data_IF_329101276752
#
_entry.id   IF_329101276752
#
_cell.length_a   1.000
_cell.length_b   1.000
_cell.length_c   1.000
_cell.angle_alpha   90.00
_cell.angle_beta   90.00
_cell.angle_gamma   90.00
#
_symmetry.space_group_name_H-M   'P 1'
#
loop_
_entity.id
_entity.type
_entity.pdbx_description
1 polymer ?
#
# COMPACT_ATOMS: atom_id res chain seq x y z
N UNK A 1 60.96 56.46 30.94
CA UNK A 1 61.43 55.60 29.93
C UNK A 1 60.86 56.47 29.09
N UNK A 2 60.87 57.87 28.51
CA UNK A 2 60.24 58.16 27.52
C UNK A 2 61.50 59.28 26.60
N UNK A 3 62.56 58.49 26.42
CA UNK A 3 63.70 59.41 25.54
C UNK A 3 64.56 58.57 25.17
N UNK A 4 64.10 57.99 24.20
CA UNK A 4 65.82 57.31 23.03
C UNK A 4 64.94 56.42 22.15
N UNK A 5 64.19 56.91 21.47
CA UNK A 5 63.18 56.21 20.13
C UNK A 5 62.98 57.70 19.15
N UNK A 6 64.14 58.66 19.69
CA UNK A 6 63.67 60.19 18.12
C UNK A 6 65.09 60.29 17.47
N UNK A 7 65.71 59.67 17.13
CA UNK A 7 66.96 59.86 16.45
C UNK A 7 67.53 58.41 15.70
N UNK A 8 66.74 58.16 14.73
CA UNK A 8 66.51 57.07 14.04
C UNK A 8 65.83 56.90 12.50
N UNK A 9 65.23 58.24 12.58
CA UNK A 9 64.74 58.61 11.06
C UNK A 9 64.99 60.09 11.42
N UNK A 10 66.40 60.49 11.18
CA UNK A 10 66.47 62.08 10.17
C UNK A 10 66.98 61.54 8.91
N UNK A 11 65.86 61.08 8.02
CA UNK A 11 66.02 61.24 6.60
C UNK A 11 66.21 62.57 6.23
N UNK A 12 67.62 63.20 6.35
CA UNK A 12 67.98 64.52 5.69
C UNK A 12 67.89 64.22 4.00
N UNK A 13 67.21 64.90 3.71
CA UNK A 13 67.24 65.16 2.31
C UNK A 13 67.82 66.34 2.36
N UNK A 14 69.13 65.84 1.91
CA UNK A 14 70.36 67.19 1.38
C UNK A 14 70.84 66.58 0.17
N UNK A 15 70.78 67.42 -1.02
CA UNK A 15 71.56 67.44 -2.15
C UNK A 15 71.83 66.18 -3.23
N UNK A 16 72.04 66.41 -4.50
CA UNK A 16 71.94 65.63 -5.49
C UNK A 16 73.13 64.73 -5.35
N UNK A 17 74.17 63.84 -4.15
CA UNK A 17 74.85 62.95 -4.25
C UNK A 17 74.14 61.81 -4.68
N UNK A 18 74.37 61.38 -5.91
CA UNK A 18 74.04 59.56 -6.21
C UNK A 18 74.76 58.82 -5.40
N UNK A 19 73.97 57.68 -5.14
CA UNK A 19 74.01 56.49 -4.25
C UNK A 19 75.21 55.37 -4.48
N UNK A 20 76.10 55.59 -3.37
CA UNK A 20 76.99 54.37 -3.74
C UNK A 20 76.54 52.82 -3.87
N UNK A 21 77.07 52.98 -5.01
CA UNK A 21 76.95 50.97 -5.33
C UNK A 21 77.02 50.07 -4.16
N UNK A 22 78.00 50.42 -3.61
CA UNK A 22 78.00 49.84 -2.18
C UNK A 22 76.69 49.92 -0.93
N UNK A 23 76.36 51.21 -1.24
CA UNK A 23 75.25 51.26 -0.10
C UNK A 23 73.87 50.76 -0.94
N UNK A 24 73.61 50.96 -2.31
CA UNK A 24 72.52 50.35 -2.95
C UNK A 24 72.79 48.25 -2.38
N UNK A 25 74.30 47.91 -2.98
CA UNK A 25 74.01 46.69 -2.65
C UNK A 25 74.09 45.80 -1.00
N UNK A 26 74.50 46.75 -0.10
CA UNK A 26 74.24 46.45 1.46
C UNK A 26 72.38 46.36 2.02
N UNK A 27 71.96 47.39 1.18
CA UNK A 27 70.50 47.86 1.13
C UNK A 27 69.81 46.59 0.46
N UNK A 28 70.04 45.84 -0.54
CA UNK A 28 69.65 45.08 -1.43
C UNK A 28 70.11 43.85 -0.48
N UNK A 29 70.91 43.14 0.08
CA UNK A 29 71.53 42.19 0.96
C UNK A 29 70.52 42.40 2.08
N UNK A 30 70.13 43.47 2.81
CA UNK A 30 69.03 42.85 3.85
C UNK A 30 67.80 43.02 3.38
N UNK A 31 67.47 43.71 2.16
CA UNK A 31 66.00 43.20 1.60
C UNK A 31 65.67 41.67 1.23
N UNK A 32 66.73 41.43 0.59
CA UNK A 32 66.92 39.94 0.69
C UNK A 32 66.67 39.05 1.46
N UNK A 33 67.39 39.00 2.41
CA UNK A 33 67.36 38.07 3.73
C UNK A 33 66.38 38.40 3.87
N UNK A 34 65.89 39.44 4.62
CA UNK A 34 64.69 39.36 5.52
C UNK A 34 63.29 39.09 4.29
N UNK A 35 63.25 39.04 3.13
CA UNK A 35 62.20 38.73 2.36
C UNK A 35 62.38 37.66 2.18
N UNK A 36 63.48 36.68 2.18
CA UNK A 36 63.21 34.92 2.41
C UNK A 36 62.67 34.50 3.63
N UNK A 37 62.80 35.57 4.80
CA UNK A 37 61.99 34.75 6.15
C UNK A 37 60.68 35.40 6.29
N UNK A 38 60.08 36.48 5.95
CA UNK A 38 59.48 37.51 5.96
C UNK A 38 57.95 36.53 5.08
N UNK A 39 58.42 36.57 3.66
CA UNK A 39 57.21 35.71 2.66
C UNK A 39 56.55 34.69 2.89
N UNK A 40 57.62 33.48 3.63
CA UNK A 40 57.21 32.28 3.42
C UNK A 40 55.91 32.18 5.03
N UNK A 41 56.23 33.14 5.79
CA UNK A 41 55.34 33.30 7.30
C UNK A 41 54.21 34.18 7.07
N UNK A 42 54.18 34.95 5.93
CA UNK A 42 52.77 36.05 5.81
C UNK A 42 52.28 35.38 4.23
N UNK A 43 52.60 34.42 4.08
CA UNK A 43 51.61 33.55 2.92
C UNK A 43 51.09 32.48 3.60
N UNK A 44 52.13 31.98 4.90
CA UNK A 44 51.15 30.86 5.62
C UNK A 44 50.18 31.30 6.44
N UNK A 45 50.10 32.92 6.79
CA UNK A 45 49.10 33.68 7.67
C UNK A 45 48.14 33.58 6.63
N UNK A 46 48.28 33.68 5.21
CA UNK A 46 46.91 34.08 4.62
C UNK A 46 46.31 32.73 4.12
N UNK A 47 46.88 31.69 4.38
CA UNK A 47 46.61 30.26 3.90
C UNK A 47 45.54 29.30 5.11
N UNK A 48 46.02 30.38 6.31
CA UNK A 48 45.70 29.80 7.55
C UNK A 48 43.80 30.70 7.47
N UNK A 49 43.84 31.91 7.39
CA UNK A 49 42.91 32.66 7.11
C UNK A 49 42.19 31.85 6.41
N UNK A 50 42.77 31.49 5.00
CA UNK A 50 41.58 31.05 4.21
C UNK A 50 40.37 29.70 4.50
N UNK A 51 41.83 29.19 5.65
CA UNK A 51 41.10 27.55 6.11
C UNK A 51 39.57 28.51 7.32
N UNK A 52 40.18 29.39 7.66
CA UNK A 52 38.66 29.43 8.59
C UNK A 52 37.51 30.43 8.22
N UNK A 53 38.15 30.80 6.55
CA UNK A 53 36.58 31.32 5.95
C UNK A 53 35.99 29.98 4.78
N UNK A 54 36.77 28.69 5.04
CA UNK A 54 36.33 27.98 4.73
C UNK A 54 35.57 26.75 5.77
N UNK A 55 35.96 27.21 6.70
CA UNK A 55 35.05 26.45 7.80
C UNK A 55 33.70 27.18 8.18
N UNK A 56 34.08 28.73 7.88
CA UNK A 56 32.48 29.53 8.10
C UNK A 56 31.43 28.93 7.05
N UNK A 57 32.26 29.33 5.51
CA UNK A 57 31.26 28.80 5.08
C UNK A 57 30.94 27.45 4.70
N UNK A 58 31.35 26.07 5.47
CA UNK A 58 31.05 25.13 5.60
C UNK A 58 30.33 24.66 6.53
N UNK A 59 30.29 25.84 7.44
CA UNK A 59 29.35 25.64 8.78
C UNK A 59 27.20 26.10 8.32
N UNK A 60 28.10 27.18 7.13
CA UNK A 60 26.61 28.30 7.06
C UNK A 60 25.63 26.74 5.99
N UNK A 61 26.81 26.21 5.37
CA UNK A 61 26.31 24.89 4.46
C UNK A 61 25.20 23.81 5.18
N UNK A 62 26.08 23.54 6.50
CA UNK A 62 25.76 22.52 6.88
C UNK A 62 24.63 23.28 8.18
N UNK A 63 24.18 24.37 8.40
CA UNK A 63 22.73 25.02 8.91
C UNK A 63 21.87 25.07 7.88
N UNK A 64 22.07 25.20 6.70
CA UNK A 64 21.18 25.42 5.49
C UNK A 64 20.62 24.01 5.48
N UNK A 65 21.27 23.28 5.15
CA UNK A 65 21.21 22.05 4.77
C UNK A 65 20.31 21.48 5.99
N UNK A 66 20.41 21.63 7.24
CA UNK A 66 19.84 20.78 8.48
C UNK A 66 18.69 21.29 8.66
N UNK A 67 18.32 22.75 8.11
CA UNK A 67 17.13 24.03 8.24
C UNK A 67 16.14 22.82 6.57
N UNK A 68 16.70 22.95 5.81
CA UNK A 68 16.25 21.99 4.27
C UNK A 68 15.77 20.75 5.23
N UNK A 69 16.78 20.18 5.79
CA UNK A 69 16.48 18.92 6.44
C UNK A 69 15.28 18.87 6.89
N UNK A 70 14.63 19.38 8.20
CA UNK A 70 14.09 20.02 9.35
C UNK A 70 12.25 20.14 8.50
N UNK A 71 12.20 20.40 7.12
CA UNK A 71 11.37 21.02 6.37
C UNK A 71 10.99 19.88 5.61
N UNK A 72 11.91 19.61 5.13
CA UNK A 72 11.73 18.01 4.22
C UNK A 72 10.60 17.01 4.54
N UNK A 73 9.59 16.73 3.26
CA UNK A 73 8.61 15.54 3.66
C UNK A 73 9.07 14.19 3.11
N UNK A 74 9.98 14.13 2.14
CA UNK A 74 10.45 13.20 1.45
C UNK A 74 12.52 13.75 1.62
N UNK A 75 12.96 12.42 2.56
CA UNK A 75 14.24 12.27 2.78
C UNK A 75 14.76 12.05 1.33
N UNK A 76 14.33 10.75 0.31
CA UNK A 76 14.89 11.00 -0.63
C UNK A 76 15.16 12.00 -1.81
N UNK A 77 14.39 13.16 -1.64
CA UNK A 77 14.60 14.00 -2.62
C UNK A 77 15.19 14.62 -1.43
N UNK A 78 15.43 15.04 -0.24
CA UNK A 78 16.86 16.18 0.33
C UNK A 78 18.19 15.33 0.27
N UNK A 79 18.13 13.82 -0.01
CA UNK A 79 19.40 13.58 -0.14
C UNK A 79 20.00 13.75 -1.96
N UNK A 80 18.99 14.09 -2.75
CA UNK A 80 19.32 14.91 -4.04
C UNK A 80 19.71 16.30 -3.91
N UNK A 81 19.38 17.23 -3.03
CA UNK A 81 19.53 18.60 -3.23
C UNK A 81 20.55 18.73 -2.76
N UNK A 82 21.81 20.04 -3.19
CA UNK A 82 22.72 20.78 -3.00
C UNK A 82 22.36 21.73 -1.86
N UNK A 83 23.24 22.60 -1.53
CA UNK A 83 23.76 22.99 -1.08
C UNK A 83 22.73 24.77 -1.80
N UNK A 84 22.05 25.66 -1.42
CA UNK A 84 21.66 26.42 -2.41
C UNK A 84 22.66 27.47 -2.54
N UNK A 85 23.42 27.64 -1.57
CA UNK A 85 24.27 28.80 -2.01
C UNK A 85 26.05 28.29 -2.42
N UNK A 86 25.80 27.45 -2.89
CA UNK A 86 27.48 26.25 -2.95
C UNK A 86 27.97 27.02 -4.06
N UNK A 87 28.99 27.88 -3.77
CA UNK A 87 29.93 29.16 -4.65
C UNK A 87 30.93 27.90 -4.28
N UNK A 88 31.21 27.48 -6.47
CA UNK A 88 32.24 26.55 -6.58
C UNK A 88 33.20 27.38 -6.90
N UNK A 89 33.18 28.79 -6.87
CA UNK A 89 34.07 30.08 -7.64
C UNK A 89 34.15 30.09 -6.11
N UNK A 90 34.13 30.74 -5.13
CA UNK A 90 34.25 31.10 -3.47
C UNK A 90 35.26 30.00 -3.18
N UNK A 91 35.58 28.74 -3.54
CA UNK A 91 35.41 27.38 -2.70
C UNK A 91 37.20 27.50 -3.56
N UNK A 92 37.10 27.86 -4.78
CA UNK A 92 38.35 27.98 -5.88
C UNK A 92 39.15 29.35 -5.05
N UNK A 93 38.79 30.07 -5.32
CA UNK A 93 39.38 31.08 -4.48
C UNK A 93 40.24 31.15 -3.05
N UNK A 94 39.64 30.26 -2.32
CA UNK A 94 40.28 29.51 -1.16
C UNK A 94 40.80 28.35 -0.71
N UNK A 95 40.95 27.55 -2.21
CA UNK A 95 42.32 26.96 -2.51
C UNK A 95 41.58 25.42 -2.36
N UNK A 96 40.14 25.31 -2.51
CA UNK A 96 38.99 24.04 -2.46
C UNK A 96 38.43 23.85 -3.72
N UNK A 97 37.93 22.31 -3.40
CA UNK A 97 37.24 21.75 -4.11
C UNK A 97 35.87 21.06 -3.76
N UNK A 98 35.35 21.08 -4.30
CA UNK A 98 34.18 20.23 -3.90
C UNK A 98 34.25 18.73 -4.63
N UNK A 99 34.48 17.84 -3.43
CA UNK A 99 34.24 16.34 -4.23
C UNK A 99 32.97 15.99 -4.50
N UNK A 100 33.07 15.49 -5.57
CA UNK A 100 31.91 15.30 -6.66
C UNK A 100 31.07 14.21 -5.77
N UNK A 101 31.36 12.97 -5.15
CA UNK A 101 30.66 12.09 -4.28
C UNK A 101 30.18 12.36 -3.07
N UNK A 102 30.16 13.78 -2.77
CA UNK A 102 29.85 14.41 -1.02
C UNK A 102 29.56 15.92 -1.96
N UNK A 103 28.57 16.07 -2.35
CA UNK A 103 28.10 17.34 -3.04
C UNK A 103 26.85 17.63 -2.72
N UNK A 104 26.57 16.68 -1.74
CA UNK A 104 24.33 17.01 -1.15
C UNK A 104 24.52 17.34 0.03
N UNK A 105 23.27 17.96 0.13
CA UNK A 105 22.77 18.58 1.73
C UNK A 105 23.06 17.37 3.03
N UNK A 106 22.78 15.53 2.27
CA UNK A 106 23.29 15.12 3.16
C UNK A 106 24.72 14.53 3.42
N UNK A 107 25.74 15.10 2.60
CA UNK A 107 26.98 14.91 2.90
C UNK A 107 28.09 15.79 2.16
N UNK A 108 28.47 16.91 2.44
CA UNK A 108 29.01 17.58 1.78
C UNK A 108 30.84 17.66 1.94
N UNK A 109 31.47 17.83 1.23
CA UNK A 109 33.37 17.82 1.37
C UNK A 109 33.78 18.26 0.25
N UNK A 110 34.85 19.36 1.26
CA UNK A 110 35.68 20.08 -0.03
C UNK A 110 37.09 19.66 0.81
N UNK A 111 37.73 19.57 -0.52
CA UNK A 111 39.27 19.08 -0.08
C UNK A 111 40.43 19.97 -1.16
N UNK A 112 41.57 19.91 -0.74
CA UNK A 112 42.39 21.04 -1.29
C UNK A 112 42.70 20.98 -2.69
N UNK A 113 42.72 22.12 -3.25
CA UNK A 113 42.65 22.44 -5.17
C UNK A 113 43.88 21.36 -5.74
N UNK A 114 45.08 22.19 -4.84
CA UNK A 114 46.38 21.73 -5.42
C UNK A 114 47.05 20.94 -4.06
N UNK A 115 48.01 20.46 -4.75
CA UNK A 115 49.19 19.38 -4.52
C UNK A 115 49.91 19.96 -2.97
N UNK A 116 50.14 21.10 -3.59
CA UNK A 116 51.19 21.69 -2.86
C UNK A 116 51.03 22.37 -1.70
N UNK A 117 49.58 22.64 -1.50
CA UNK A 117 48.66 22.78 -0.46
C UNK A 117 48.32 22.02 0.74
N UNK A 118 48.31 21.01 0.05
CA UNK A 118 47.43 20.03 1.01
C UNK A 118 48.01 19.40 2.45
N UNK A 119 49.37 19.53 2.75
CA UNK A 119 50.21 19.85 3.95
C UNK A 119 49.46 20.90 4.93
N UNK A 120 49.16 22.10 4.14
CA UNK A 120 48.40 23.31 4.93
C UNK A 120 47.11 23.21 5.09
N UNK A 121 46.29 23.08 3.66
CA UNK A 121 44.69 22.58 3.68
C UNK A 121 44.36 21.41 4.35
N UNK A 122 43.53 20.72 4.86
CA UNK A 122 43.27 19.54 5.03
C UNK A 122 41.52 19.51 4.64
N UNK A 123 41.36 18.31 3.72
CA UNK A 123 40.17 17.52 3.27
C UNK A 123 38.88 17.96 4.62
N UNK A 124 38.11 18.63 5.01
CA UNK A 124 36.95 19.22 5.27
C UNK A 124 35.26 18.69 4.51
N UNK A 125 34.67 18.29 5.64
CA UNK A 125 33.24 17.47 5.26
C UNK A 125 32.36 17.52 6.56
N UNK A 126 31.33 17.54 6.16
CA UNK A 126 29.97 17.36 7.02
C UNK A 126 28.79 16.25 6.47
N UNK A 127 28.23 15.89 7.30
CA UNK A 127 27.19 14.78 7.02
C UNK A 127 26.15 15.05 8.27
N UNK A 128 25.02 15.05 7.20
CA UNK A 128 23.62 14.96 8.15
C UNK A 128 23.23 13.36 8.46
N UNK A 129 23.05 12.95 9.75
CA UNK A 129 22.17 11.82 10.12
C UNK A 129 21.39 11.96 11.32
N UNK A 130 20.44 10.89 11.34
CA UNK A 130 19.75 10.82 12.33
C UNK A 130 19.89 9.75 13.18
N UNK A 131 19.82 10.33 15.04
CA UNK A 131 20.14 9.35 15.67
C UNK A 131 19.18 8.24 16.05
N UNK A 132 19.46 6.95 16.09
CA UNK A 132 18.70 5.88 16.25
C UNK A 132 17.87 5.82 17.52
N UNK A 133 18.45 6.30 18.70
CA UNK A 133 18.08 6.23 19.81
C UNK A 133 17.35 7.69 20.08
N UNK A 134 17.38 8.59 20.03
CA UNK A 134 17.21 10.17 20.21
C UNK A 134 15.88 10.30 19.10
N UNK A 135 16.23 9.99 17.95
CA UNK A 135 15.25 10.64 16.56
C UNK A 135 15.81 11.64 16.41
N UNK A 136 16.89 12.40 16.92
CA UNK A 136 17.18 13.77 16.87
C UNK A 136 18.13 13.83 15.85
N UNK A 137 18.18 14.80 14.67
CA UNK A 137 19.18 14.86 13.51
C UNK A 137 20.36 15.88 14.30
N UNK A 138 21.15 15.20 13.58
CA UNK A 138 22.68 15.77 14.28
C UNK A 138 23.67 15.71 13.30
N UNK A 139 24.62 16.96 13.14
CA UNK A 139 25.83 16.66 11.98
C UNK A 139 26.72 16.44 12.34
N UNK A 140 27.35 15.69 12.04
CA UNK A 140 28.79 14.85 11.81
C UNK A 140 30.18 15.83 10.97
N UNK A 141 31.29 16.37 11.42
CA UNK A 141 31.81 17.14 11.19
C UNK A 141 33.29 16.48 11.00
N UNK A 142 33.90 15.99 9.50
CA UNK A 142 35.31 15.34 9.56
C UNK A 142 36.06 16.13 9.21
N UNK A 143 37.49 15.74 9.44
CA UNK A 143 38.31 16.49 8.48
C UNK A 143 39.84 15.54 7.70
N UNK A 144 40.11 15.43 7.00
CA UNK A 144 41.20 14.56 6.71
C UNK A 144 42.38 15.44 6.64
N UNK A 145 43.59 15.27 7.33
CA UNK A 145 44.72 15.78 6.86
C UNK A 145 45.67 14.77 6.13
N UNK A 146 46.52 15.91 5.70
CA UNK A 146 47.60 14.82 4.27
C UNK A 146 48.30 13.84 5.68
N UNK A 147 48.99 13.31 4.84
CA UNK A 147 50.12 12.41 5.44
C UNK A 147 51.18 12.74 6.41
N UNK A 148 51.63 13.57 5.63
CA UNK A 148 52.62 14.36 6.54
C UNK A 148 52.34 15.82 6.96
N UNK A 149 50.98 16.30 7.76
CA UNK A 149 50.52 17.56 7.69
C UNK A 149 51.06 18.81 8.47
N UNK A 150 51.11 19.80 8.24
CA UNK A 150 51.73 20.63 8.85
C UNK A 150 51.36 21.24 10.33
N UNK A 151 52.67 21.44 11.02
CA UNK A 151 51.98 21.14 12.19
C UNK A 151 51.07 22.37 12.75
N UNK A 152 51.01 23.56 11.68
CA UNK A 152 50.30 24.49 12.07
C UNK A 152 48.77 24.51 11.48
N UNK A 153 48.24 23.45 10.60
CA UNK A 153 47.09 22.90 10.42
C UNK A 153 46.45 22.18 11.06
N UNK A 154 47.03 21.40 12.17
CA UNK A 154 46.29 20.34 12.83
C UNK A 154 45.50 21.09 13.89
N UNK A 155 45.77 22.08 14.74
CA UNK A 155 44.95 23.05 15.26
C UNK A 155 43.73 23.65 14.93
N UNK A 156 43.52 23.47 13.81
CA UNK A 156 42.87 23.92 12.98
C UNK A 156 41.90 23.14 12.38
N UNK A 157 42.40 21.70 12.45
CA UNK A 157 41.68 20.36 11.60
C UNK A 157 41.08 20.31 13.12
N UNK A 158 41.36 20.15 14.00
CA UNK A 158 40.64 19.86 15.25
C UNK A 158 40.07 20.60 15.91
N UNK A 159 40.24 22.07 15.51
CA UNK A 159 38.86 23.11 15.62
C UNK A 159 37.75 22.98 15.07
N UNK A 160 37.75 22.06 14.07
CA UNK A 160 36.74 21.70 12.67
C UNK A 160 36.01 20.39 13.31
N UNK A 161 36.91 19.37 13.26
CA UNK A 161 36.27 18.17 13.19
C UNK A 161 36.48 17.69 15.12
N UNK A 162 37.10 18.31 15.87
CA UNK A 162 37.27 17.41 17.38
C UNK A 162 38.07 16.38 16.84
N UNK A 163 37.69 15.13 17.89
CA UNK A 163 38.77 14.25 17.24
C UNK A 163 37.97 13.22 16.24
N UNK A 164 37.20 14.08 15.66
CA UNK A 164 37.10 13.92 14.13
C UNK A 164 38.16 14.09 12.55
N UNK A 165 38.96 14.87 13.41
CA UNK A 165 40.23 14.86 12.69
C UNK A 165 41.52 13.72 12.89
N UNK A 166 41.52 13.36 11.55
CA UNK A 166 42.21 12.12 11.25
C UNK A 166 41.86 11.02 11.68
N UNK A 167 40.15 10.88 10.99
CA UNK A 167 39.71 9.58 11.36
C UNK A 167 39.94 8.19 10.78
N UNK A 168 40.20 7.23 11.36
CA UNK A 168 40.80 5.92 10.88
C UNK A 168 39.48 5.69 9.73
N UNK A 169 39.80 4.47 8.34
CA UNK A 169 38.95 4.36 7.66
C UNK A 169 38.03 3.87 8.43
N UNK A 170 38.06 3.04 9.33
CA UNK A 170 37.24 2.07 10.38
C UNK A 170 36.44 2.89 10.85
N UNK A 171 36.65 4.11 11.49
CA UNK A 171 35.63 4.87 11.82
C UNK A 171 34.61 5.41 10.76
N UNK A 172 35.33 5.31 9.82
CA UNK A 172 34.50 6.32 8.41
C UNK A 172 33.38 5.69 7.80
N UNK A 173 33.69 3.81 7.97
CA UNK A 173 33.09 2.76 7.61
C UNK A 173 31.88 2.38 8.53
N UNK A 174 32.18 2.76 9.99
CA UNK A 174 31.14 2.87 10.54
C UNK A 174 30.05 4.31 10.72
N UNK A 175 30.79 5.52 10.28
CA UNK A 175 29.59 6.15 10.21
C UNK A 175 28.90 5.60 8.96
N UNK A 176 29.30 5.39 7.86
CA UNK A 176 28.51 5.03 6.54
C UNK A 176 27.69 4.20 6.83
N UNK A 177 27.79 2.92 8.00
CA UNK A 177 26.94 1.80 8.76
C UNK A 177 25.94 2.85 9.08
N UNK A 178 25.93 3.79 9.91
CA UNK A 178 25.02 4.31 10.25
C UNK A 178 24.09 5.01 9.59
N UNK A 179 24.49 6.17 8.48
CA UNK A 179 23.78 6.35 7.57
C UNK A 179 22.47 5.48 6.59
N UNK A 180 23.73 4.42 6.39
CA UNK A 180 22.71 3.57 5.56
C UNK A 180 21.98 2.56 6.46
N UNK A 181 21.52 2.57 7.64
CA UNK A 181 20.63 2.04 8.46
C UNK A 181 19.22 3.36 8.95
N UNK A 182 19.84 4.74 9.19
CA UNK A 182 18.58 5.85 8.46
C UNK A 182 18.65 5.89 7.59
N UNK A 183 18.86 5.58 5.64
CA UNK A 183 18.36 5.46 4.94
C UNK A 183 17.06 4.22 4.81
N UNK A 184 17.74 3.24 5.68
CA UNK A 184 16.81 1.92 5.22
C UNK A 184 15.48 2.20 6.55
N UNK A 185 15.38 2.87 7.59
CA UNK A 185 14.63 3.29 8.67
C UNK A 185 13.77 4.21 8.02
N UNK A 186 14.24 5.32 7.34
CA UNK A 186 13.14 6.32 6.62
C UNK A 186 12.82 5.71 5.02
N UNK A 187 13.32 4.80 4.44
CA UNK A 187 12.27 4.35 3.49
C UNK A 187 11.11 3.10 4.18
N UNK A 188 11.39 2.59 5.24
CA UNK A 188 10.43 1.67 5.86
C UNK A 188 9.57 2.49 6.30
N UNK A 189 9.66 3.97 6.63
CA UNK A 189 8.36 4.71 7.39
C UNK A 189 7.92 5.35 6.24
N UNK A 190 8.61 5.68 5.23
CA UNK A 190 7.55 5.69 4.16
C UNK A 190 6.79 4.86 3.43
N UNK A 191 7.08 3.58 3.31
CA UNK A 191 6.46 2.56 2.87
C UNK A 191 4.75 2.83 3.95
N UNK A 192 4.99 3.18 5.21
CA UNK A 192 4.00 3.11 5.90
C UNK A 192 2.92 4.34 5.96
N UNK A 193 3.43 5.30 5.98
CA UNK A 193 2.54 6.81 5.83
C UNK A 193 1.95 6.75 4.35
N UNK A 194 3.05 5.71 3.32
CA UNK A 194 2.20 5.92 1.75
C UNK A 194 0.81 4.78 2.08
N UNK A 195 0.75 3.88 2.81
CA UNK A 195 -0.28 2.78 2.97
C UNK A 195 -1.27 3.48 3.84
N UNK A 196 -0.79 4.52 4.77
CA UNK A 196 -1.65 5.18 5.63
C UNK A 196 -2.55 6.20 4.77
N UNK A 197 -2.34 7.24 3.89
CA UNK A 197 -2.09 8.07 2.87
C UNK A 197 -3.47 7.38 2.03
N UNK A 198 -3.01 6.09 1.59
CA UNK A 198 -4.10 4.85 0.54
C UNK A 198 -5.58 4.16 1.18
N UNK A 199 -5.34 4.60 2.55
CA UNK A 199 -6.08 3.80 3.27
C UNK A 199 -5.86 2.38 3.30
N UNK A 200 -4.97 1.68 3.26
CA UNK A 200 -4.59 0.03 3.54
C UNK A 200 -5.10 0.04 4.07
N UNK A 201 -5.48 -1.56 4.31
CA UNK A 201 -6.01 -2.48 5.08
C UNK A 201 -4.99 -3.48 5.26
N UNK A 202 -4.75 -3.90 6.56
CA UNK A 202 -3.84 -5.53 6.84
C UNK A 202 -2.35 -5.60 7.59
N UNK A 203 -1.66 -6.16 7.40
CA UNK A 203 -0.43 -6.41 7.90
C UNK A 203 0.35 -5.52 7.60
N UNK A 204 0.99 -4.72 8.45
CA UNK A 204 2.39 -3.60 7.82
C UNK A 204 3.54 -4.29 8.24
N UNK A 205 4.64 -3.90 7.52
CA UNK A 205 5.96 -4.15 8.09
C UNK A 205 6.28 -3.32 8.92
N UNK A 206 7.38 -3.09 9.81
CA UNK A 206 7.55 -1.97 10.85
C UNK A 206 9.46 -2.31 10.59
N UNK A 207 9.64 -1.22 10.78
CA UNK A 207 11.03 -0.99 11.33
C UNK A 207 11.83 -1.98 12.46
N UNK A 208 12.53 -3.32 12.33
CA UNK A 208 13.62 -3.51 12.86
C UNK A 208 14.85 -3.22 12.92
N UNK A 209 15.09 -2.11 14.32
CA UNK A 209 16.90 -1.78 14.40
C UNK A 209 18.02 -3.22 13.93
N UNK A 210 19.12 -2.55 13.92
CA UNK A 210 20.21 -3.62 13.91
C UNK A 210 20.17 -4.17 15.08
N UNK A 211 20.60 -5.80 14.96
CA UNK A 211 21.13 -6.04 16.70
C UNK A 211 22.29 -5.99 16.78
N UNK A 212 22.39 -5.19 18.56
CA UNK A 212 23.40 -5.08 19.15
C UNK A 212 25.16 -6.37 18.93
N UNK A 213 26.15 -5.37 18.75
CA UNK A 213 27.13 -6.46 18.15
C UNK A 213 27.35 -7.32 16.83
N UNK A 214 25.97 -6.58 15.99
CA UNK A 214 26.40 -7.90 15.00
C UNK A 214 27.10 -6.55 13.74
N UNK A 215 28.03 -6.11 13.24
CA UNK A 215 28.95 -5.13 12.22
C UNK A 215 28.35 -5.13 10.89
N UNK A 216 27.27 -6.39 10.41
CA UNK A 216 26.92 -6.35 9.11
C UNK A 216 25.15 -6.11 9.53
N UNK A 217 24.70 -6.43 10.42
CA UNK A 217 23.54 -5.58 10.22
C UNK A 217 22.83 -4.38 10.26
N UNK A 218 22.11 -3.83 9.74
CA UNK A 218 21.71 -3.20 9.21
C UNK A 218 20.22 -2.32 9.20
N UNK A 219 19.51 -3.34 10.24
CA UNK A 219 18.18 -3.50 10.37
C UNK A 219 17.50 -3.40 9.40
N UNK A 220 15.85 -3.82 9.12
CA UNK A 220 15.11 -4.11 7.88
C UNK A 220 13.63 -3.63 8.45
N UNK A 221 12.96 -3.68 7.24
CA UNK A 221 11.48 -3.29 7.25
C UNK A 221 10.85 -4.67 7.46
N UNK A 222 10.13 -5.11 8.46
CA UNK A 222 10.01 -6.91 8.37
C UNK A 222 8.28 -6.90 9.32
N UNK A 223 7.96 -7.98 9.10
CA UNK A 223 6.75 -8.21 9.98
C UNK A 223 7.32 -8.87 11.29
N UNK A 224 6.51 -7.90 12.11
CA UNK A 224 6.40 -8.19 13.57
C UNK A 224 5.62 -9.77 14.06
N UNK A 225 6.30 -10.09 15.56
CA UNK A 225 4.72 -11.35 15.84
C UNK A 225 5.01 -10.92 17.15
N UNK A 226 3.65 -10.61 17.02
CA UNK A 226 2.74 -10.30 16.80
C UNK A 226 2.57 -9.19 15.63
N UNK A 227 2.00 -9.31 14.25
CA UNK A 227 2.15 -8.37 13.16
C UNK A 227 1.28 -7.12 13.37
N UNK A 228 1.72 -5.81 13.88
CA UNK A 228 1.26 -4.45 13.26
C UNK A 228 -0.02 -4.79 12.17
N UNK A 229 -0.31 -4.33 12.38
CA UNK A 229 -2.02 -4.46 11.03
C UNK A 229 -2.04 -2.40 11.22
N UNK A 230 -3.29 -2.38 10.05
CA UNK A 230 -3.71 -1.16 9.72
C UNK A 230 -5.21 -0.90 9.00
N UNK A 231 -5.75 -0.24 9.81
CA UNK A 231 -7.20 -0.45 9.08
C UNK A 231 -7.76 0.74 8.37
N UNK A 232 -8.18 1.26 7.28
CA UNK A 232 -8.29 2.30 6.77
C UNK A 232 -7.21 3.60 6.74
N UNK A 233 -6.14 3.43 6.68
CA UNK A 233 -5.06 4.29 7.32
C UNK A 233 -4.39 3.99 8.43
N UNK A 234 -5.34 3.88 9.44
CA UNK A 234 -4.90 3.93 11.23
C UNK A 234 -4.27 3.05 11.85
N UNK A 235 -3.39 2.87 12.20
CA UNK A 235 -2.32 1.89 13.27
C UNK A 235 -2.65 0.92 14.15
N UNK A 236 -2.66 -0.51 14.24
CA UNK A 236 -3.27 -0.87 15.35
C UNK A 236 -2.29 -1.41 16.24
N UNK A 237 -2.23 -2.38 16.97
CA UNK A 237 -0.89 -2.89 17.76
C UNK A 237 -0.83 -4.41 17.20
N UNK A 238 -1.92 -5.16 16.77
CA UNK A 238 -2.27 -6.45 16.26
C UNK A 238 -3.05 -6.31 15.33
N UNK A 239 -3.97 -7.56 14.58
CA UNK A 239 -4.71 -7.48 13.92
C UNK A 239 -6.38 -8.29 14.82
N UNK A 240 -5.94 -8.19 15.39
CA UNK A 240 -7.52 -8.47 16.36
C UNK A 240 -7.94 -7.13 16.53
N UNK A 241 -7.37 -6.37 17.40
CA UNK A 241 -7.73 -4.67 17.20
C UNK A 241 -7.96 -3.96 15.90
N UNK A 242 -7.75 -4.40 14.87
CA UNK A 242 -7.94 -3.94 13.29
C UNK A 242 -9.32 -5.17 13.11
N UNK A 243 -9.74 -6.19 13.59
CA UNK A 243 -11.19 -7.11 13.71
C UNK A 243 -11.89 -6.00 14.70
N UNK A 244 -11.93 -5.87 15.85
CA UNK A 244 -12.49 -5.07 16.90
C UNK A 244 -12.87 -3.35 16.58
N UNK A 245 -12.28 -2.50 15.73
CA UNK A 245 -12.11 -1.49 14.95
C UNK A 245 -13.60 -1.67 14.14
N UNK A 246 -13.35 -2.40 12.63
CA UNK A 246 -13.83 -3.14 12.03
C UNK A 246 -15.28 -3.41 12.24
N UNK A 247 -15.41 -4.44 13.02
CA UNK A 247 -16.74 -4.48 13.29
C UNK A 247 -17.33 -3.41 14.54
N UNK A 248 -16.64 -2.36 15.37
CA UNK A 248 -17.70 -1.28 15.75
C UNK A 248 -18.18 -0.28 14.43
N UNK A 249 -17.15 -0.02 13.57
CA UNK A 249 -17.81 0.67 12.38
C UNK A 249 -18.70 -0.08 11.77
N UNK A 250 -18.83 -1.00 11.17
CA UNK A 250 -19.68 -1.96 10.18
C UNK A 250 -20.27 -2.96 10.51
N UNK A 251 -20.17 -3.48 11.88
CA UNK A 251 -20.96 -4.52 12.55
C UNK A 251 -22.54 -4.36 12.19
N UNK A 252 -23.21 -3.01 12.74
CA UNK A 252 -24.49 -2.63 12.95
C UNK A 252 -24.83 -3.11 10.89
N UNK A 253 -24.13 -2.56 10.55
CA UNK A 253 -24.18 -2.88 8.35
C UNK A 253 -24.00 -4.30 7.90
N UNK A 254 -23.57 -4.68 8.31
CA UNK A 254 -23.42 -6.38 8.47
C UNK A 254 -24.85 -7.26 8.87
N UNK A 255 -25.52 -6.73 10.41
CA UNK A 255 -26.19 -7.13 10.93
C UNK A 255 -27.48 -6.69 10.38
N UNK A 256 -27.48 -5.64 9.62
CA UNK A 256 -28.58 -5.07 8.93
C UNK A 256 -28.74 -6.01 7.54
N UNK A 257 -27.61 -5.63 7.19
CA UNK A 257 -27.71 -6.89 5.77
C UNK A 257 -28.39 -8.35 5.57
N UNK A 258 -27.76 -8.80 6.53
CA UNK A 258 -28.03 -10.36 7.22
C UNK A 258 -29.27 -10.45 7.79
N UNK A 259 -29.92 -9.18 8.27
CA UNK A 259 -31.43 -9.27 8.75
C UNK A 259 -31.86 -9.11 7.15
N UNK A 260 -31.56 -8.46 6.37
CA UNK A 260 -32.30 -7.62 5.05
C UNK A 260 -32.47 -9.64 3.98
N UNK A 261 -31.84 -10.17 4.46
CA UNK A 261 -32.10 -11.31 3.54
C UNK A 261 -32.57 -12.68 4.47
N UNK A 262 -32.68 -12.37 5.75
CA UNK A 262 -33.74 -13.31 6.66
C UNK A 262 -34.97 -13.15 6.59
N UNK A 263 -35.66 -11.62 6.56
CA UNK A 263 -36.87 -10.79 6.28
C UNK A 263 -37.06 -11.08 5.04
N UNK A 264 -36.19 -11.72 3.93
CA UNK A 264 -37.10 -12.33 2.61
C UNK A 264 -37.22 -13.78 2.28
N UNK A 265 -38.21 -14.02 2.82
CA UNK A 265 -38.71 -15.85 2.88
C UNK A 265 -38.43 -16.53 1.60
N UNK A 266 -38.80 -15.86 1.02
CA UNK A 266 -38.43 -16.41 -0.62
C UNK A 266 -37.07 -15.93 -0.67
N UNK A 267 -35.93 -15.82 -0.20
CA UNK A 267 -34.67 -15.60 -0.35
C UNK A 267 -33.85 -17.03 -0.13
N UNK A 268 -32.82 -17.46 -1.11
CA UNK A 268 -32.38 -18.80 -0.58
C UNK A 268 -30.66 -18.55 -1.18
N UNK A 269 -30.08 -18.65 -0.70
CA UNK A 269 -28.08 -18.63 -1.26
C UNK A 269 -28.13 -19.67 -2.36
N UNK A 270 -27.99 -18.79 -3.70
CA UNK A 270 -27.99 -19.70 -5.00
C UNK A 270 -26.63 -20.74 -5.01
N UNK A 271 -25.50 -20.48 -4.01
CA UNK A 271 -24.66 -20.85 -4.44
C UNK A 271 -24.12 -21.99 -3.10
N UNK A 272 -23.17 -22.86 -3.34
CA UNK A 272 -23.18 -23.42 -2.03
C UNK A 272 -21.64 -22.99 -1.25
N UNK A 273 -21.24 -21.43 -1.96
CA UNK A 273 -19.77 -21.11 -1.37
C UNK A 273 -20.02 -19.90 -0.67
N UNK A 274 -21.52 -19.75 0.11
CA UNK A 274 -21.86 -18.58 0.52
C UNK A 274 -21.88 -17.74 -0.15
N UNK A 275 -22.40 -16.37 0.85
CA UNK A 275 -22.38 -15.10 0.69
C UNK A 275 -21.85 -14.04 1.69
N UNK A 276 -21.18 -12.98 1.22
CA UNK A 276 -20.47 -12.04 2.22
C UNK A 276 -21.07 -10.60 1.68
N UNK A 277 -20.90 -9.85 2.44
CA UNK A 277 -21.35 -8.03 1.80
C UNK A 277 -19.15 -7.78 2.80
N UNK A 278 -18.93 -7.27 1.23
CA UNK A 278 -17.86 -6.28 1.39
C UNK A 278 -16.99 -4.92 1.09
N UNK A 279 -16.81 -4.07 2.35
CA UNK A 279 -16.06 -4.63 3.60
C UNK A 279 -16.79 -4.67 4.86
N UNK A 280 -17.98 -4.90 5.04
CA UNK A 280 -18.91 -4.71 6.22
C UNK A 280 -18.73 -6.04 6.92
N UNK A 281 -18.75 -7.08 6.38
CA UNK A 281 -19.01 -8.68 6.71
C UNK A 281 -17.80 -9.33 6.94
N UNK A 282 -16.28 -8.56 6.84
CA UNK A 282 -15.50 -8.86 7.08
C UNK A 282 -14.65 -10.37 6.38
N UNK A 283 -15.56 -10.88 4.84
CA UNK A 283 -15.47 -11.89 4.43
C UNK A 283 -15.69 -13.10 4.90
N UNK A 284 -16.95 -13.32 6.32
CA UNK A 284 -17.20 -13.66 6.85
C UNK A 284 -18.38 -14.49 5.81
N UNK A 285 -18.54 -15.64 5.72
CA UNK A 285 -19.77 -16.17 4.53
C UNK A 285 -20.71 -16.58 5.52
N UNK A 286 -22.07 -16.31 4.77
CA UNK A 286 -23.44 -16.51 5.24
C UNK A 286 -24.01 -17.20 4.26
N UNK A 287 -25.08 -18.10 5.28
CA UNK A 287 -26.13 -18.92 4.02
C UNK A 287 -27.77 -18.43 4.15
N UNK A 288 -28.24 -18.81 3.71
CA UNK A 288 -29.69 -17.67 3.95
C UNK A 288 -30.30 -18.85 3.41
N UNK A 289 -31.41 -19.62 4.18
CA UNK A 289 -32.22 -20.39 3.48
C UNK A 289 -33.53 -20.09 3.79
N UNK A 290 -34.72 -19.58 3.25
CA UNK A 290 -35.98 -19.70 3.90
C UNK A 290 -36.77 -18.68 5.29
N UNK A 291 -35.66 -17.42 4.73
CA UNK A 291 -35.72 -16.46 6.15
C UNK A 291 -35.18 -17.31 7.19
N UNK A 292 -34.18 -18.09 7.32
CA UNK A 292 -32.99 -18.77 8.53
C UNK A 292 -31.80 -18.63 7.72
N UNK A 293 -31.10 -18.17 8.85
CA UNK A 293 -29.57 -17.61 8.99
C UNK A 293 -28.66 -18.79 9.29
N UNK A 294 -27.41 -19.62 8.40
CA UNK A 294 -26.54 -20.33 8.99
C UNK A 294 -25.37 -19.91 8.44
N UNK A 295 -24.53 -20.13 9.70
CA UNK A 295 -23.32 -19.81 10.17
C UNK A 295 -21.96 -20.60 9.50
N UNK A 296 -23.04 -21.70 9.27
CA UNK A 296 -21.47 -23.30 8.30
C UNK A 296 -22.73 -23.53 7.06
N UNK A 297 -21.73 -23.94 6.26
CA UNK A 297 -22.08 -24.48 5.23
C UNK A 297 -22.84 -25.88 5.53
N UNK A 298 -22.45 -26.94 6.04
CA UNK A 298 -23.15 -28.22 6.53
C UNK A 298 -24.65 -27.46 7.30
N UNK A 299 -24.71 -27.06 7.79
CA UNK A 299 -25.99 -26.81 8.67
C UNK A 299 -27.10 -26.15 7.49
N UNK A 300 -26.59 -25.09 6.38
CA UNK A 300 -26.77 -24.93 5.25
C UNK A 300 -28.03 -25.94 4.35
N UNK A 301 -26.99 -26.79 4.35
CA UNK A 301 -26.73 -28.35 3.43
C UNK A 301 -28.06 -29.27 4.02
N UNK A 302 -27.81 -29.44 5.40
CA UNK A 302 -28.93 -30.29 6.29
C UNK A 302 -30.46 -29.26 6.17
N UNK A 303 -29.98 -28.04 6.22
CA UNK A 303 -31.53 -27.52 6.19
C UNK A 303 -32.43 -27.68 4.65
N UNK A 304 -31.44 -27.40 3.48
CA UNK A 304 -32.00 -27.60 1.89
C UNK A 304 -32.68 -28.98 1.75
N UNK A 305 -31.48 -30.03 2.37
CA UNK A 305 -32.03 -31.56 1.95
C UNK A 305 -33.30 -31.28 2.90
N UNK A 306 -33.59 -31.12 4.18
CA UNK A 306 -34.47 -31.43 5.09
C UNK A 306 -36.04 -30.38 4.18
N UNK A 307 -35.88 -29.17 3.68
CA UNK A 307 -36.64 -28.99 2.72
C UNK A 307 -37.44 -29.27 1.38
N UNK A 308 -35.99 -30.07 0.79
CA UNK A 308 -36.37 -31.35 -0.04
C UNK A 308 -37.37 -32.19 -0.01
N UNK A 309 -36.56 -32.79 1.06
CA UNK A 309 -37.44 -34.19 1.57
C UNK A 309 -39.31 -34.10 1.96
N UNK A 310 -39.15 -33.03 3.02
CA UNK A 310 -40.74 -32.05 3.05
C UNK A 310 -41.29 -32.07 1.26
N UNK A 311 -41.04 -31.54 0.39
CA UNK A 311 -41.62 -31.04 -0.60
C UNK A 311 -41.76 -32.52 -1.72
N UNK A 312 -41.42 -33.20 -1.60
CA UNK A 312 -41.31 -34.67 -1.75
C UNK A 312 -41.85 -35.68 -1.37
N UNK A 313 -41.99 -35.29 -0.04
CA UNK A 313 -43.42 -35.86 0.91
C UNK A 313 -44.76 -35.27 0.28
N UNK A 314 -44.90 -34.05 0.19
CA UNK A 314 -46.36 -33.08 -0.31
C UNK A 314 -46.10 -33.69 -2.05
N UNK A 315 -45.39 -33.72 -2.53
CA UNK A 315 -45.55 -34.35 -4.00
C UNK A 315 -46.21 -35.66 -3.67
N UNK A 316 -45.73 -36.62 -3.48
CA UNK A 316 -45.98 -37.89 -3.37
C UNK A 316 -47.68 -37.68 -2.58
N UNK A 317 -47.97 -37.28 -1.13
CA UNK A 317 -49.14 -36.73 -0.70
C UNK A 317 -50.27 -36.38 -1.78
N UNK A 318 -49.82 -35.51 -2.61
CA UNK A 318 -50.36 -34.91 -3.71
C UNK A 318 -51.08 -35.69 -4.69
N UNK A 319 -50.46 -36.58 -5.28
CA UNK A 319 -50.31 -37.58 -5.99
C UNK A 319 -51.58 -38.92 -5.31
N UNK A 320 -51.53 -38.78 -4.53
CA UNK A 320 -52.15 -40.02 -3.32
C UNK A 320 -53.61 -39.34 -3.22
N UNK A 321 -53.50 -38.08 -3.21
CA UNK A 321 -55.07 -37.43 -3.06
C UNK A 321 -55.69 -37.42 -4.24
N UNK A 322 -55.26 -36.53 -5.45
CA UNK A 322 -55.21 -37.08 -6.82
C UNK A 322 -56.06 -38.23 -7.57
N UNK A 323 -56.08 -39.31 -6.73
CA UNK A 323 -56.30 -40.53 -7.54
C UNK A 323 -55.27 -41.14 -8.53
N UNK A 324 -53.93 -40.47 -8.61
CA UNK A 324 -53.74 -40.37 -10.23
C UNK A 324 -53.23 -42.11 -10.41
N UNK A 325 -53.38 -42.28 -11.16
CA UNK A 325 -53.04 -43.17 -12.12
C UNK A 325 -52.16 -43.36 -13.26
N UNK A 326 -50.97 -44.12 -13.00
CA UNK A 326 -49.77 -44.19 -13.62
C UNK A 326 -48.46 -44.27 -13.40
N UNK A 327 -47.37 -44.30 -14.23
CA UNK A 327 -45.98 -43.94 -13.52
C UNK A 327 -45.74 -42.79 -13.21
N UNK A 328 -44.92 -41.78 -12.08
CA UNK A 328 -44.93 -40.77 -12.08
C UNK A 328 -43.50 -40.79 -11.33
N UNK A 329 -42.70 -40.38 -11.33
CA UNK A 329 -40.67 -39.52 -10.87
C UNK A 329 -41.31 -38.61 -9.76
N UNK A 330 -41.23 -38.81 -8.55
CA UNK A 330 -41.26 -38.01 -7.88
C UNK A 330 -40.55 -36.49 -7.27
N UNK A 331 -40.91 -35.55 -7.44
CA UNK A 331 -40.54 -34.12 -7.63
C UNK A 331 -40.66 -33.65 -6.37
N UNK A 332 -39.13 -33.07 -6.22
CA UNK A 332 -37.63 -32.45 -7.17
C UNK A 332 -37.07 -33.94 -7.19
N UNK A 333 -36.61 -33.81 -8.84
CA UNK A 333 -35.68 -34.56 -8.77
C UNK A 333 -34.14 -34.59 -8.74
N UNK A 334 -34.21 -33.50 -8.26
CA UNK A 334 -32.64 -32.47 -8.31
C UNK A 334 -31.80 -32.97 -7.45
N UNK A 335 -30.44 -34.40 -7.61
CA UNK A 335 -29.70 -34.28 -6.92
C UNK A 335 -29.95 -35.40 -5.34
N UNK A 336 -31.36 -35.62 -4.88
CA UNK A 336 -31.65 -36.79 -4.02
C UNK A 336 -32.14 -37.48 -4.54
N UNK A 337 -31.36 -38.99 -4.41
CA UNK A 337 -31.58 -40.08 -4.88
C UNK A 337 -32.54 -41.11 -4.31
N UNK A 338 -32.99 -40.76 -3.14
CA UNK A 338 -34.34 -41.17 -2.06
C UNK A 338 -34.85 -40.53 -1.20
N UNK A 339 -36.15 -40.05 -0.65
CA UNK A 339 -37.56 -40.59 -1.42
C UNK A 339 -37.73 -39.75 -2.99
N UNK A 340 -36.80 -38.71 -3.44
CA UNK A 340 -37.31 -38.07 -4.09
C UNK A 340 -36.81 -38.82 -5.38
N UNK A 341 -36.78 -37.99 -6.92
CA UNK A 341 -36.50 -38.75 -7.92
C UNK A 341 -36.23 -40.53 -7.75
N UNK A 342 -36.99 -41.56 -6.88
CA UNK A 342 -38.10 -42.00 -7.39
C UNK A 342 -38.93 -42.10 -8.09
N UNK A 343 -39.22 -43.46 -9.13
CA UNK A 343 -40.24 -43.60 -10.15
C UNK A 343 -41.37 -44.45 -9.15
N UNK A 344 -42.39 -44.30 -8.75
CA UNK A 344 -43.84 -45.07 -8.16
C UNK A 344 -44.45 -45.44 -9.42
N UNK A 345 -45.40 -45.90 -9.36
CA UNK A 345 -46.39 -46.59 -9.84
C UNK A 345 -47.88 -46.45 -8.81
N UNK A 346 -48.46 -45.29 -9.19
CA UNK A 346 -49.35 -45.56 -8.93
C UNK A 346 -50.67 -45.72 -9.15
N UNK A 347 -51.89 -46.50 -8.29
CA UNK A 347 -53.19 -46.80 -9.23
C UNK A 347 -54.18 -46.31 -7.89
N UNK A 348 -55.14 -45.26 -8.34
CA UNK A 348 -56.22 -44.59 -7.58
C UNK A 348 -55.75 -43.96 -6.76
N UNK A 349 -54.34 -43.54 -6.50
CA UNK A 349 -53.83 -42.71 -5.39
C UNK A 349 -52.97 -43.99 -4.56
N UNK A 350 -52.97 -45.21 -5.18
CA UNK A 350 -52.17 -46.09 -3.41
C UNK A 350 -50.81 -46.63 -4.73
N UNK A 351 -49.96 -45.97 -4.00
CA UNK A 351 -48.54 -46.56 -4.57
C UNK A 351 -48.09 -47.96 -4.31
N UNK A 352 -47.89 -48.52 -5.61
CA UNK A 352 -47.46 -50.29 -5.90
C UNK A 352 -46.27 -49.82 -6.23
N UNK A 353 -45.69 -51.31 -6.19
CA UNK A 353 -44.74 -51.83 -6.51
C UNK A 353 -44.42 -52.26 -7.97
N UNK A 354 -43.79 -52.24 -8.92
CA UNK A 354 -44.16 -52.33 -10.38
C UNK A 354 -44.91 -53.56 -10.93
N UNK A 355 -44.30 -55.03 -9.82
CA UNK A 355 -44.95 -56.31 -9.96
C UNK A 355 -46.46 -55.91 -9.60
N UNK A 356 -47.16 -55.07 -8.42
CA UNK A 356 -48.07 -55.25 -8.12
C UNK A 356 -49.09 -54.59 -9.30
N UNK A 357 -48.52 -53.18 -9.47
CA UNK A 357 -49.04 -52.12 -10.81
C UNK A 357 -49.27 -52.91 -11.93
N UNK A 358 -48.54 -54.00 -12.18
CA UNK A 358 -48.58 -54.95 -13.71
C UNK A 358 -49.74 -55.86 -13.27
N UNK A 359 -49.63 -56.35 -12.27
CA UNK A 359 -51.17 -57.06 -11.78
C UNK A 359 -52.08 -56.81 -11.65
N UNK A 360 -52.71 -55.18 -11.56
CA UNK A 360 -53.48 -54.49 -11.11
C UNK A 360 -54.43 -54.01 -12.12
N UNK A 361 -55.82 -53.77 -11.98
CA UNK A 361 -56.86 -53.57 -12.27
C UNK A 361 -56.13 -51.76 -13.12
N UNK A 362 -55.51 -51.41 -13.04
CA UNK A 362 -55.06 -50.05 -13.56
C UNK A 362 -53.97 -49.96 -14.36
N UNK A 363 -53.12 -51.60 -14.93
CA UNK A 363 -52.45 -51.99 -15.75
C UNK A 363 -52.87 -52.57 -17.07
N UNK A 364 -54.33 -53.08 -17.19
CA UNK A 364 -54.90 -53.66 -18.00
C UNK A 364 -55.18 -52.10 -18.91
N UNK A 365 -54.56 -52.32 -20.44
CA UNK A 365 -54.20 -51.04 -21.13
C UNK A 365 -56.15 -51.26 -21.14
N UNK A 366 -56.40 -50.45 -21.78
CA UNK A 366 -57.53 -49.59 -22.38
C UNK A 366 -57.61 -50.37 -23.73
N UNK A 367 -57.75 -51.50 -24.37
CA UNK A 367 -58.23 -52.02 -24.83
C UNK A 367 -59.13 -52.29 -25.16
N UNK A 368 -60.66 -50.95 -26.03
CA UNK A 368 -61.91 -51.75 -26.10
C UNK A 368 -62.72 -50.33 -25.70
N UNK A 369 -63.42 -49.40 -27.08
CA UNK A 369 -64.42 -49.01 -26.66
C UNK A 369 -64.88 -48.12 -25.70
N UNK A 370 -64.62 -46.98 -26.27
CA UNK A 370 -65.99 -45.99 -25.51
C UNK A 370 -66.08 -44.60 -26.06
N UNK A 371 -66.37 -44.20 -27.20
CA UNK A 371 -66.63 -43.09 -27.79
C UNK A 371 -66.73 -42.22 -26.83
N UNK A 372 -66.44 -41.10 -26.33
CA UNK A 372 -66.71 -40.00 -25.36
C UNK A 372 -66.17 -38.65 -26.51
N UNK A 373 -66.96 -38.15 -27.11
CA UNK A 373 -66.52 -37.20 -27.75
C UNK A 373 -65.98 -35.92 -27.02
N UNK A 374 -64.77 -35.46 -27.56
CA UNK A 374 -63.75 -34.02 -27.11
C UNK A 374 -63.65 -33.77 -29.09
N UNK A 375 -64.21 -33.29 -29.47
CA UNK A 375 -64.09 -32.86 -30.97
C UNK A 375 -63.88 -32.22 -30.86
N UNK A 376 -61.94 -32.15 -30.99
CA UNK A 376 -60.39 -31.13 -31.76
C UNK A 376 -61.10 -31.06 -33.00
N UNK A 377 -61.96 -30.37 -33.61
CA UNK A 377 -61.83 -29.87 -35.51
C UNK A 377 -60.04 -28.74 -34.75
N UNK A 378 -59.47 -29.63 -35.68
CA UNK A 378 -58.31 -28.90 -36.39
C UNK A 378 -59.33 -27.60 -37.41
N UNK A 379 -58.73 -26.57 -37.86
CA UNK A 379 -59.30 -25.95 -38.78
C UNK A 379 -58.12 -26.80 -39.93
N UNK A 380 -58.19 -25.78 -41.23
CA UNK A 380 -57.43 -26.20 -42.15
C UNK A 380 -56.22 -25.95 -42.30
N UNK A 381 -55.38 -25.63 -41.16
CA UNK A 381 -54.44 -25.03 -41.17
C UNK A 381 -53.36 -25.83 -39.79
N UNK A 382 -53.95 -26.60 -39.78
CA UNK A 382 -53.21 -27.22 -38.50
C UNK A 382 -52.82 -26.93 -37.12
N UNK A 383 -53.66 -25.89 -36.32
CA UNK A 383 -53.01 -25.58 -35.05
C UNK A 383 -54.04 -26.31 -34.14
N UNK A 384 -53.58 -26.54 -32.92
CA UNK A 384 -53.59 -27.03 -31.42
C UNK A 384 -53.71 -26.10 -30.61
N UNK A 385 -55.14 -25.76 -30.06
CA UNK A 385 -54.88 -24.67 -29.19
C UNK A 385 -55.28 -25.49 -27.81
N UNK A 386 -54.78 -25.43 -26.57
CA UNK A 386 -54.81 -26.45 -25.32
C UNK A 386 -56.20 -26.26 -24.58
N UNK A 387 -57.04 -26.99 -23.75
CA UNK A 387 -57.84 -26.86 -23.55
C UNK A 387 -58.60 -26.24 -22.46
N UNK A 388 -58.00 -25.32 -22.49
CA UNK A 388 -59.12 -23.97 -22.01
C UNK A 388 -58.77 -22.72 -22.79
N UNK A 389 -59.80 -22.81 -23.97
CA UNK A 389 -60.95 -21.89 -24.70
C UNK A 389 -61.79 -21.00 -23.72
N UNK A 390 -61.55 -20.05 -23.76
CA UNK A 390 -62.65 -18.85 -22.99
C UNK A 390 -63.81 -18.95 -24.01
N UNK A 391 -64.71 -18.99 -23.97
CA UNK A 391 -65.81 -18.03 -24.92
C UNK A 391 -66.01 -16.81 -24.15
N UNK A 392 -66.33 -15.69 -25.13
CA UNK A 392 -66.61 -14.58 -24.73
C UNK A 392 -68.48 -14.78 -24.96
N UNK A 393 -69.00 -13.84 -24.33
CA UNK A 393 -70.82 -13.69 -24.26
C UNK A 393 -71.14 -13.76 -25.37
N UNK A 394 -70.90 -13.41 -26.74
CA UNK A 394 -70.53 -13.45 -28.04
C UNK A 394 -70.53 -14.79 -28.98
N UNK A 395 -70.48 -15.83 -28.09
CA UNK A 395 -69.46 -17.11 -28.29
C UNK A 395 -68.66 -17.54 -28.78
N UNK A 396 -67.60 -16.43 -29.15
CA UNK A 396 -66.09 -16.23 -29.77
C UNK A 396 -65.11 -16.94 -28.92
N UNK A 397 -64.57 -18.05 -29.57
CA UNK A 397 -63.75 -18.66 -28.93
C UNK A 397 -62.22 -18.09 -29.24
N UNK A 398 -61.54 -17.15 -27.92
CA UNK A 398 -60.15 -16.41 -28.16
C UNK A 398 -58.84 -17.27 -27.46
N UNK A 399 -57.75 -17.62 -27.88
CA UNK A 399 -57.04 -18.42 -27.71
C UNK A 399 -55.44 -17.62 -27.30
N UNK A 400 -55.25 -18.17 -26.18
CA UNK A 400 -53.74 -17.42 -25.11
C UNK A 400 -52.94 -17.50 -26.10
N UNK A 401 -52.11 -16.50 -27.15
CA UNK A 401 -51.43 -16.29 -27.59
C UNK A 401 -51.40 -15.81 -28.80
N UNK A 402 -52.86 -15.09 -29.41
CA UNK A 402 -53.01 -14.11 -30.39
C UNK A 402 -53.90 -13.56 -30.04
N UNK A 403 -53.55 -12.39 -29.83
CA UNK A 403 -55.23 -11.20 -28.98
C UNK A 403 -55.46 -10.74 -30.52
N UNK A 404 -57.14 -11.12 -30.49
CA UNK A 404 -57.43 -10.66 -31.78
C UNK A 404 -58.11 -9.27 -31.28
N UNK A 405 -58.45 -8.32 -31.88
CA UNK A 405 -58.48 -6.68 -31.78
C UNK A 405 -60.23 -6.98 -31.01
N UNK A 406 -61.04 -7.89 -31.23
CA UNK A 406 -62.18 -7.72 -30.57
C UNK A 406 -62.28 -8.42 -29.11
N UNK A 407 -61.13 -9.45 -28.64
CA UNK A 407 -60.81 -10.16 -27.32
C UNK A 407 -60.35 -8.86 -26.39
N UNK A 408 -59.81 -7.63 -26.38
CA UNK A 408 -59.46 -6.38 -25.79
C UNK A 408 -60.62 -5.83 -24.99
N UNK A 409 -61.64 -5.62 -25.99
CA UNK A 409 -63.27 -4.91 -25.65
C UNK A 409 -63.95 -5.89 -24.31
N UNK A 410 -63.51 -6.86 -24.20
CA UNK A 410 -63.95 -8.16 -23.20
C UNK A 410 -63.47 -7.28 -21.53
N UNK A 411 -64.58 -7.03 -20.88
CA UNK A 411 -63.95 -6.28 -19.41
C UNK A 411 -63.74 -7.76 -18.31
N UNK A 412 -64.18 -8.93 -18.72
CA UNK A 412 -63.89 -10.17 -18.07
C UNK A 412 -62.61 -10.36 -18.39
N UNK A 413 -61.65 -10.16 -19.76
CA UNK A 413 -60.40 -10.76 -19.92
C UNK A 413 -59.34 -9.75 -19.36
N UNK A 414 -59.51 -8.11 -19.29
CA UNK A 414 -58.59 -7.60 -18.27
C UNK A 414 -58.48 -7.63 -17.20
N UNK A 415 -59.58 -8.11 -16.66
CA UNK A 415 -59.51 -8.73 -15.25
C UNK A 415 -58.67 -10.02 -14.68
N UNK A 416 -58.11 -10.86 -15.89
CA UNK A 416 -57.55 -11.86 -15.27
C UNK A 416 -55.75 -11.79 -16.38
N UNK A 417 -55.74 -11.01 -16.69
CA UNK A 417 -54.46 -10.21 -17.65
C UNK A 417 -53.03 -10.27 -16.42
N UNK A 418 -53.73 -9.31 -15.45
CA UNK A 418 -52.98 -8.85 -14.63
C UNK A 418 -52.18 -10.28 -13.71
N UNK A 419 -52.07 -11.60 -14.23
CA UNK A 419 -51.50 -12.26 -13.67
C UNK A 419 -50.41 -13.35 -14.91
N UNK A 420 -50.06 -12.41 -15.98
CA UNK A 420 -49.11 -12.86 -17.14
C UNK A 420 -47.91 -11.67 -16.78
N UNK A 421 -47.19 -11.46 -15.69
CA UNK A 421 -45.80 -10.84 -16.11
C UNK A 421 -45.06 -12.08 -16.38
N UNK A 422 -45.45 -11.55 -17.82
CA UNK A 422 -43.96 -12.17 -18.74
C UNK A 422 -42.84 -11.25 -18.46
N UNK A 423 -41.21 -11.79 -18.49
CA UNK A 423 -40.23 -11.31 -17.91
C UNK A 423 -39.85 -10.90 -19.61
N UNK A 424 -39.12 -9.73 -19.56
CA UNK A 424 -38.15 -9.66 -21.27
C UNK A 424 -36.91 -10.75 -20.52
#
# INVERSE_FOLDING_TARGET
MKKKLKSLFDIRASEPEGFTIVEVAVVMGVISILGSFAIPNVLNTIKLSRIEEAKALMNSYAADCLGQYRISTDIKEFNKKAPENLSKEKLKTLGYSVNPEKSKCSALSIKPLNERDKDLLYQMGFQIYEDNEIGSVKVFKEAIPSDNPNPRSLPSCRGWAGDNCGLSPEALAAIARLKQIAINKANCGSEITKKGMDKWTGPIKTWVPPEKGNAKDLGSCKFLDPPKCMFEGNEYRNCEEVEAARKRKYGALCEEWQRSKVVNKAYITSNANGETKSPECAGQLFWFHTGQQFDTKEDFEEKKESVKKTQCDIDKSNKKNTQFTGIYKIQPADGIKEPCGTTYHFCKGEALTSVEYQSSSCNKSSGGGGDGDNDQKEDDRGNVCPNKSYRDNQGIKCCPGRINRNCIKSRSYRSRTNMCKCWY
#
